data_IF_426152530215
#
_entry.id   IF_426152530215
#
_cell.length_a   1.000
_cell.length_b   1.000
_cell.length_c   1.000
_cell.angle_alpha   90.00
_cell.angle_beta   90.00
_cell.angle_gamma   90.00
#
_symmetry.space_group_name_H-M   'P 1'
#
loop_
_entity.id
_entity.type
_entity.pdbx_description
1 polymer ?
#
# COMPACT_ATOMS: atom_id res chain seq x y z
N UNK A 1 6.10 13.26 -25.89
CA UNK A 1 5.13 12.80 -25.19
C UNK A 1 4.79 11.41 -25.62
N UNK A 2 5.35 10.11 -25.79
CA UNK A 2 5.38 8.70 -26.02
C UNK A 2 4.44 8.32 -25.47
N UNK A 3 3.07 7.95 -26.24
CA UNK A 3 1.99 6.87 -26.04
C UNK A 3 1.96 5.90 -25.75
N UNK A 4 1.56 5.55 -24.45
CA UNK A 4 1.58 3.85 -24.10
C UNK A 4 0.62 3.33 -24.45
N UNK A 5 0.97 1.92 -25.07
CA UNK A 5 0.29 1.19 -25.85
C UNK A 5 -0.69 0.47 -24.73
N UNK A 6 -1.63 -0.10 -25.32
CA UNK A 6 -2.82 -0.84 -24.57
C UNK A 6 -1.98 -1.94 -24.15
N UNK A 7 -1.19 -2.17 -23.02
CA UNK A 7 -0.73 -3.63 -22.02
C UNK A 7 0.80 -2.89 -21.86
N UNK A 8 1.68 -2.02 -22.19
CA UNK A 8 2.77 -1.56 -21.23
C UNK A 8 4.20 -1.92 -22.24
N UNK A 9 3.97 -2.10 -23.67
CA UNK A 9 4.67 -1.76 -24.81
C UNK A 9 5.31 -0.73 -25.19
N UNK A 10 6.33 -0.23 -25.35
CA UNK A 10 6.77 0.89 -25.80
C UNK A 10 6.90 0.64 -27.02
N UNK A 11 6.38 1.28 -27.79
CA UNK A 11 5.94 0.78 -29.81
C UNK A 11 7.55 1.47 -30.39
N UNK A 12 8.52 2.24 -29.39
CA UNK A 12 9.54 2.62 -30.03
C UNK A 12 10.49 2.45 -28.92
N UNK A 13 12.15 1.92 -29.49
CA UNK A 13 13.06 2.22 -28.50
C UNK A 13 12.96 3.30 -27.41
N UNK A 14 12.77 3.17 -26.60
CA UNK A 14 12.74 4.60 -25.38
C UNK A 14 13.98 5.57 -25.58
N UNK A 15 14.09 6.80 -25.90
CA UNK A 15 15.13 7.78 -25.98
C UNK A 15 15.72 8.07 -24.74
N UNK A 16 16.56 7.74 -24.48
CA UNK A 16 17.59 7.87 -23.57
C UNK A 16 17.86 9.35 -23.55
N UNK A 17 17.30 9.92 -22.28
CA UNK A 17 18.48 10.96 -22.12
C UNK A 17 18.44 11.11 -20.55
N UNK A 18 19.59 11.54 -20.48
CA UNK A 18 20.37 12.12 -19.14
C UNK A 18 20.02 13.55 -18.46
N UNK A 19 19.52 13.36 -17.34
CA UNK A 19 18.62 14.95 -16.99
C UNK A 19 20.25 14.89 -15.91
N UNK A 20 20.34 16.26 -15.32
CA UNK A 20 20.57 16.48 -13.91
C UNK A 20 19.62 16.38 -12.89
N UNK A 21 20.10 16.28 -11.76
CA UNK A 21 19.13 16.07 -10.54
C UNK A 21 18.45 17.17 -10.23
N UNK A 22 19.73 18.29 -10.20
CA UNK A 22 19.28 20.22 -10.03
C UNK A 22 17.83 20.17 -10.89
N UNK A 23 18.05 19.95 -11.97
CA UNK A 23 16.49 20.26 -12.65
C UNK A 23 15.16 19.52 -12.42
N UNK A 24 15.26 19.07 -11.32
CA UNK A 24 14.01 17.97 -11.24
C UNK A 24 13.54 18.98 -9.53
N UNK A 25 12.32 19.66 -9.63
CA UNK A 25 11.73 20.19 -8.63
C UNK A 25 10.71 19.14 -7.26
N UNK A 26 10.29 17.74 -8.06
CA UNK A 26 9.95 16.55 -7.51
C UNK A 26 10.07 15.37 -8.15
N UNK A 27 10.35 14.37 -7.63
CA UNK A 27 10.94 13.31 -7.56
C UNK A 27 9.61 12.09 -6.89
N UNK A 28 8.53 11.82 -7.74
CA UNK A 28 7.49 10.82 -7.17
C UNK A 28 8.51 9.58 -7.41
N UNK A 29 8.60 8.51 -5.89
CA UNK A 29 8.65 7.02 -5.92
C UNK A 29 7.51 6.15 -6.16
N UNK A 30 7.90 5.65 -7.22
CA UNK A 30 6.44 4.49 -7.26
C UNK A 30 6.99 3.19 -7.68
N UNK A 31 8.24 2.87 -7.22
CA UNK A 31 8.48 1.36 -7.47
C UNK A 31 7.80 0.49 -6.91
N UNK A 32 7.84 -0.43 -6.85
CA UNK A 32 7.45 -1.77 -5.80
C UNK A 32 8.28 -3.09 -6.07
N UNK A 33 9.66 -2.90 -5.02
CA UNK A 33 10.12 -3.49 -4.30
C UNK A 33 10.24 -4.88 -3.92
N UNK A 34 8.82 -5.04 -3.74
CA UNK A 34 8.22 -6.41 -3.08
C UNK A 34 8.61 -7.17 -4.40
N UNK A 35 8.10 -6.66 -5.87
CA UNK A 35 8.19 -7.38 -6.97
C UNK A 35 9.67 -8.22 -7.65
N UNK A 36 11.02 -7.12 -7.18
CA UNK A 36 11.82 -7.66 -7.75
C UNK A 36 12.52 -9.40 -7.24
N UNK A 37 12.53 -9.94 -8.26
CA UNK A 37 12.88 -11.10 -7.98
C UNK A 37 14.21 -11.16 -7.21
N UNK A 38 14.79 -12.69 -6.77
CA UNK A 38 15.24 -13.18 -5.52
C UNK A 38 17.06 -12.71 -5.73
N UNK A 39 17.33 -12.51 -7.62
CA UNK A 39 18.38 -12.16 -7.88
C UNK A 39 18.82 -10.73 -8.45
N UNK A 40 17.36 -9.65 -7.71
CA UNK A 40 17.43 -8.44 -8.08
C UNK A 40 17.43 -7.86 -6.41
N UNK A 41 17.93 -8.52 -5.58
CA UNK A 41 17.30 -7.95 -4.26
C UNK A 41 18.16 -7.00 -3.82
N UNK A 42 19.17 -6.95 -4.50
CA UNK A 42 20.34 -5.54 -4.54
C UNK A 42 19.38 -4.46 -5.36
N UNK A 43 18.44 -4.15 -5.90
CA UNK A 43 17.57 -3.10 -6.54
C UNK A 43 16.24 -2.53 -5.48
N UNK A 44 16.02 -3.72 -4.49
CA UNK A 44 15.13 -2.91 -3.68
C UNK A 44 15.01 -1.63 -2.56
N UNK A 45 16.27 -1.72 -2.40
CA UNK A 45 16.77 -0.48 -1.63
C UNK A 45 16.81 1.06 -2.64
N UNK A 46 16.83 0.59 -4.10
CA UNK A 46 17.34 2.08 -4.78
C UNK A 46 16.40 2.90 -4.23
N UNK A 47 15.36 2.65 -5.05
CA UNK A 47 14.28 4.29 -4.79
C UNK A 47 14.32 4.63 -3.44
N UNK A 48 14.60 4.42 -2.15
CA UNK A 48 15.12 4.67 -1.09
C UNK A 48 16.21 5.54 -1.13
N UNK A 49 17.30 4.62 -1.71
CA UNK A 49 18.72 5.26 -1.23
C UNK A 49 18.86 6.55 -2.21
N UNK A 50 18.01 6.63 -3.87
CA UNK A 50 18.54 7.76 -4.37
C UNK A 50 17.45 9.03 -4.02
N UNK A 51 16.55 8.35 -3.44
CA UNK A 51 15.33 9.56 -2.89
C UNK A 51 16.15 10.37 -2.21
N UNK A 52 16.96 9.24 -0.89
CA UNK A 52 17.39 10.27 0.10
C UNK A 52 18.76 11.18 -0.59
N UNK A 53 19.59 10.89 -1.45
CA UNK A 53 20.26 11.85 -1.81
C UNK A 53 19.59 12.81 -2.32
N UNK A 54 18.13 12.95 -3.38
CA UNK A 54 17.73 13.94 -3.99
C UNK A 54 16.98 14.53 -3.16
N UNK A 55 16.53 14.57 -2.01
CA UNK A 55 16.50 15.20 -0.64
C UNK A 55 17.34 16.09 0.02
N UNK A 56 18.85 15.55 0.04
CA UNK A 56 19.72 16.32 -0.18
C UNK A 56 20.54 17.50 -0.76
N UNK A 57 19.84 17.26 -2.11
CA UNK A 57 20.35 18.03 -3.06
C UNK A 57 18.86 19.02 -3.14
N UNK A 58 18.35 19.17 -1.92
CA UNK A 58 16.72 19.94 -2.08
C UNK A 58 15.61 19.46 -3.07
N UNK A 59 15.63 18.36 -3.73
CA UNK A 59 14.29 17.94 -4.32
C UNK A 59 13.46 17.35 -3.27
N UNK A 60 11.82 17.87 -3.86
CA UNK A 60 11.02 17.20 -3.15
C UNK A 60 10.92 15.65 -3.62
N UNK A 61 10.66 14.81 -2.31
CA UNK A 61 10.42 12.97 -2.52
C UNK A 61 9.28 12.69 -2.09
N UNK A 62 8.69 11.95 -2.34
CA UNK A 62 7.24 11.58 -2.51
C UNK A 62 7.19 10.22 -3.07
N UNK A 63 6.69 9.32 -1.93
CA UNK A 63 6.19 9.44 -0.60
C UNK A 63 8.18 10.02 0.01
N UNK A 64 8.07 10.17 1.28
CA UNK A 64 9.63 10.50 1.83
C UNK A 64 9.97 9.14 2.13
N UNK A 65 11.29 9.16 1.77
CA UNK A 65 12.03 7.49 1.55
C UNK A 65 12.52 7.39 3.09
N UNK A 66 12.82 7.90 4.04
CA UNK A 66 13.17 7.13 4.94
C UNK A 66 11.78 6.46 5.82
N UNK A 67 10.21 7.21 5.52
CA UNK A 67 9.43 6.62 5.75
C UNK A 67 8.94 5.15 4.90
N UNK A 68 8.71 5.54 3.38
CA UNK A 68 9.10 4.17 2.98
C UNK A 68 10.07 3.30 3.19
N UNK A 69 11.00 3.74 3.73
CA UNK A 69 12.47 2.36 4.13
C UNK A 69 11.49 1.60 5.16
N UNK A 70 10.98 2.66 6.15
CA UNK A 70 10.00 1.44 7.54
C UNK A 70 9.02 0.65 6.74
N UNK A 71 8.78 0.73 5.41
CA UNK A 71 7.41 -0.02 5.21
C UNK A 71 7.68 -0.91 4.07
N UNK A 72 9.60 -1.08 4.40
CA UNK A 72 9.55 -2.43 3.31
C UNK A 72 9.20 -3.73 3.42
N UNK A 73 8.46 -3.73 4.78
CA UNK A 73 7.67 -5.08 4.73
C UNK A 73 6.49 -4.68 5.77
N UNK A 74 5.76 -5.85 5.90
CA UNK A 74 4.70 -6.04 6.79
C UNK A 74 4.36 -5.63 8.47
N UNK A 75 5.82 -5.62 8.64
CA UNK A 75 5.47 -4.76 9.89
C UNK A 75 5.43 -3.73 9.92
N UNK A 76 5.52 -2.67 8.82
CA UNK A 76 5.15 -1.36 9.29
C UNK A 76 3.60 -1.53 9.55
N UNK A 77 2.51 -1.87 8.84
CA UNK A 77 1.67 -2.31 9.52
C UNK A 77 1.14 -1.96 11.19
N UNK A 78 2.02 -2.92 11.64
CA UNK A 78 2.04 -3.00 13.38
C UNK A 78 1.99 -1.69 14.23
N UNK A 79 2.51 -0.68 13.51
CA UNK A 79 2.98 0.46 13.93
C UNK A 79 1.50 1.25 14.08
N UNK A 80 0.76 0.73 13.20
CA UNK A 80 -1.17 1.27 13.52
C UNK A 80 -1.68 0.98 14.64
N UNK A 81 -2.82 1.44 15.28
CA UNK A 81 -3.72 1.31 16.39
C UNK A 81 -4.21 -0.42 16.11
N UNK A 82 -4.25 -0.20 17.29
CA UNK A 82 -4.50 -1.70 17.67
C UNK A 82 -6.47 -1.79 16.89
N UNK A 83 -7.62 -0.90 17.38
CA UNK A 83 -8.53 -0.98 16.94
C UNK A 83 -9.09 -1.31 15.22
N UNK A 84 -7.98 -0.43 14.69
CA UNK A 84 -8.11 -0.45 13.20
C UNK A 84 -7.38 -2.11 12.84
N UNK A 85 -6.79 -2.68 13.11
CA UNK A 85 -6.16 -3.78 12.17
C UNK A 85 -6.61 -5.38 12.94
N UNK A 86 -6.89 -5.97 12.25
CA UNK A 86 -7.14 -7.68 13.01
C UNK A 86 -6.11 -7.57 13.87
N UNK A 87 -6.75 -8.77 14.55
CA UNK A 87 -5.81 -9.92 15.72
C UNK A 87 -4.64 -10.41 15.13
N UNK A 88 -3.36 -9.72 14.66
CA UNK A 88 -2.16 -10.39 14.61
C UNK A 88 -0.99 -10.83 15.39
N UNK A 89 -0.81 -12.05 14.96
CA UNK A 89 0.86 -12.39 15.50
C UNK A 89 1.86 -12.56 14.45
N UNK A 90 3.27 -12.32 15.14
CA UNK A 90 4.18 -12.07 13.79
C UNK A 90 5.62 -13.10 14.53
N UNK A 91 5.68 -14.31 14.27
CA UNK A 91 6.25 -15.33 14.89
C UNK A 91 7.13 -16.14 13.76
N UNK A 92 7.91 -16.87 14.46
CA UNK A 92 8.55 -18.56 13.73
C UNK A 92 8.38 -19.62 14.18
N UNK A 93 7.42 -19.27 15.44
CA UNK A 93 7.33 -20.31 16.81
C UNK A 93 5.64 -21.38 16.15
N UNK A 94 6.45 -22.38 15.87
CA UNK A 94 4.89 -22.94 15.55
C UNK A 94 3.82 -22.76 16.97
N UNK A 95 4.32 -23.96 18.02
CA UNK A 95 3.38 -23.53 18.80
C UNK A 95 3.13 -22.08 19.90
N UNK A 96 3.69 -21.47 19.43
CA UNK A 96 2.80 -19.84 19.75
C UNK A 96 1.46 -19.64 18.51
N UNK A 97 1.91 -19.98 17.30
CA UNK A 97 0.57 -20.06 16.11
C UNK A 97 -0.16 -20.89 16.28
N UNK A 98 -0.23 -21.93 16.52
CA UNK A 98 -1.26 -22.98 17.44
C UNK A 98 -1.92 -22.53 18.88
N UNK A 99 -1.31 -21.73 19.50
CA UNK A 99 -1.66 -21.27 21.03
C UNK A 99 -2.92 -19.92 20.26
N UNK A 100 -2.27 -18.97 19.59
CA UNK A 100 -2.91 -17.80 18.67
C UNK A 100 -4.14 -18.43 18.06
N UNK A 101 -4.34 -19.41 17.38
CA UNK A 101 -5.34 -20.06 17.01
C UNK A 101 -6.48 -20.29 17.46
N UNK A 102 -6.27 -21.04 18.91
CA UNK A 102 -6.72 -21.62 19.77
C UNK A 102 -7.61 -20.72 20.15
N UNK A 103 -7.14 -19.44 20.12
CA UNK A 103 -7.51 -18.19 21.10
C UNK A 103 -8.17 -16.99 20.08
N UNK A 104 -8.47 -17.48 19.04
CA UNK A 104 -9.15 -17.01 17.97
C UNK A 104 -10.78 -17.53 17.68
N UNK A 105 -11.63 -16.43 17.83
CA UNK A 105 -13.11 -17.24 17.47
C UNK A 105 -13.82 -17.68 16.54
N UNK A 106 -12.70 -17.48 15.29
CA UNK A 106 -12.82 -17.50 13.50
C UNK A 106 -11.95 -18.24 13.19
N UNK A 107 -11.62 -18.02 11.77
CA UNK A 107 -10.40 -18.46 10.74
C UNK A 107 -9.17 -18.06 11.17
N UNK A 108 -8.12 -18.58 10.58
CA UNK A 108 -7.01 -18.04 10.46
C UNK A 108 -6.16 -17.97 9.32
N UNK A 109 -5.71 -16.97 8.99
CA UNK A 109 -4.59 -16.37 7.77
C UNK A 109 -3.41 -16.41 8.21
N UNK A 110 -2.53 -17.50 7.47
CA UNK A 110 -0.93 -17.23 7.46
C UNK A 110 -0.71 -16.72 6.54
N UNK A 111 0.33 -15.96 6.66
CA UNK A 111 1.32 -15.30 5.18
C UNK A 111 2.44 -14.83 5.71
N UNK A 112 3.85 -14.67 4.92
CA UNK A 112 4.45 -14.75 4.93
C UNK A 112 4.53 -12.96 5.20
N UNK A 113 5.96 -12.49 5.99
CA UNK A 113 6.40 -10.90 5.99
C UNK A 113 6.96 -10.08 4.91
N UNK A 114 7.05 -10.77 4.27
CA UNK A 114 7.46 -10.36 3.07
C UNK A 114 6.55 -10.33 2.21
N UNK A 115 6.57 -10.01 0.49
CA UNK A 115 5.45 -10.15 -0.56
C UNK A 115 4.21 -9.70 -0.88
N UNK A 116 3.64 -9.58 -2.54
CA UNK A 116 2.70 -8.63 -2.33
C UNK A 116 1.83 -9.69 -3.50
N UNK A 117 0.00 -9.92 -3.50
CA UNK A 117 -0.57 -9.95 -4.26
C UNK A 117 -1.23 -11.44 -4.22
N UNK A 118 -1.36 -11.50 -2.80
CA UNK A 118 -1.59 -12.88 -2.29
C UNK A 118 -0.44 -14.10 -1.94
N UNK A 119 0.54 -14.26 -2.49
CA UNK A 119 1.49 -15.07 -2.50
C UNK A 119 1.73 -15.97 -1.40
N UNK A 120 1.86 -16.79 -0.84
CA UNK A 120 2.00 -17.53 0.00
C UNK A 120 1.10 -17.01 1.49
N UNK A 121 -0.19 -17.13 1.13
CA UNK A 121 -1.02 -16.93 1.97
C UNK A 121 -2.24 -18.10 1.88
N UNK A 122 -2.38 -18.36 3.62
CA UNK A 122 -3.06 -19.94 3.63
C UNK A 122 -4.49 -19.49 4.85
N UNK A 123 -5.38 -19.80 4.34
CA UNK A 123 -6.52 -19.96 5.17
C UNK A 123 -6.29 -21.19 6.25
N UNK A 124 -6.36 -21.36 6.89
CA UNK A 124 -6.87 -22.28 8.17
C UNK A 124 -8.25 -22.04 9.24
N UNK A 125 -8.92 -23.19 8.21
CA UNK A 125 -10.14 -23.01 9.68
C UNK A 125 -10.52 -23.55 10.65
N UNK A 126 -10.92 -22.92 11.29
CA UNK A 126 -11.23 -23.21 12.65
C UNK A 126 -11.49 -24.54 13.01
N UNK A 127 -12.58 -25.54 12.20
CA UNK A 127 -12.97 -26.60 12.81
C UNK A 127 -12.55 -27.61 11.44
N UNK A 128 -11.19 -27.52 11.34
CA UNK A 128 -10.85 -28.84 10.32
C UNK A 128 -9.72 -28.70 10.22
N UNK A 129 -9.34 -30.02 10.43
CA UNK A 129 -8.07 -30.29 10.64
C UNK A 129 -6.96 -30.53 9.68
N UNK A 130 -6.66 -29.07 9.45
CA UNK A 130 -5.82 -28.55 8.44
C UNK A 130 -4.10 -29.04 8.90
N UNK A 131 -3.25 -29.17 7.68
CA UNK A 131 -2.00 -29.90 8.29
C UNK A 131 -1.11 -28.27 8.40
N UNK A 132 -1.63 -28.00 9.55
CA UNK A 132 -1.12 -26.30 10.13
C UNK A 132 0.66 -26.61 10.06
N UNK A 133 0.86 -27.29 10.48
CA UNK A 133 2.44 -27.77 10.67
C UNK A 133 3.00 -27.57 9.01
N UNK A 134 2.22 -28.29 8.15
CA UNK A 134 3.37 -27.94 6.59
C UNK A 134 3.13 -26.87 5.90
N UNK A 135 1.84 -25.97 6.76
CA UNK A 135 1.86 -24.64 5.78
C UNK A 135 2.93 -23.62 6.97
N UNK A 136 3.17 -24.07 7.84
CA UNK A 136 4.10 -22.93 8.49
C UNK A 136 5.41 -23.55 8.09
N UNK A 137 5.53 -24.78 8.18
CA UNK A 137 7.22 -25.08 7.71
C UNK A 137 7.48 -24.69 5.90
N UNK A 138 6.57 -24.38 5.53
CA UNK A 138 6.42 -23.79 3.80
C UNK A 138 6.85 -22.40 3.92
N UNK A 139 6.06 -21.89 5.01
CA UNK A 139 6.03 -20.30 5.28
C UNK A 139 7.23 -19.46 6.23
N UNK A 140 8.01 -20.36 6.82
CA UNK A 140 9.15 -20.62 8.01
C UNK A 140 10.40 -20.32 7.10
N UNK A 141 10.69 -21.09 5.82
CA UNK A 141 11.29 -20.50 4.66
C UNK A 141 11.53 -19.45 4.22
N UNK A 142 10.88 -18.66 4.29
CA UNK A 142 10.76 -16.95 4.07
C UNK A 142 11.20 -16.39 5.26
N UNK A 143 10.94 -16.45 6.10
CA UNK A 143 11.78 -16.08 7.01
C UNK A 143 10.22 -15.95 8.77
N UNK A 144 9.81 -14.74 9.10
CA UNK A 144 8.69 -14.50 9.98
C UNK A 144 7.61 -15.42 9.26
N UNK A 145 6.27 -15.48 10.40
CA UNK A 145 4.84 -15.39 9.82
C UNK A 145 4.21 -14.85 10.32
N UNK A 146 3.19 -14.31 9.75
CA UNK A 146 2.06 -13.19 9.98
C UNK A 146 0.98 -14.45 10.62
N UNK A 147 0.62 -14.74 11.63
CA UNK A 147 -0.90 -15.36 12.20
C UNK A 147 -1.73 -14.43 12.43
N UNK A 148 -3.02 -14.21 11.64
CA UNK A 148 -3.67 -13.34 11.35
C UNK A 148 -5.19 -13.68 11.37
N UNK A 149 -6.06 -12.91 12.62
CA UNK A 149 -7.53 -13.62 12.55
C UNK A 149 -8.17 -13.37 10.85
N UNK A 150 -9.28 -14.04 10.38
CA UNK A 150 -9.97 -14.19 8.89
C UNK A 150 -10.92 -13.18 9.40
N UNK A 151 -11.19 -11.96 8.48
CA UNK A 151 -12.34 -10.95 8.61
C UNK A 151 -13.17 -11.46 7.77
N UNK A 152 -14.38 -12.07 8.37
CA UNK A 152 -15.38 -12.86 7.25
C UNK A 152 -15.74 -11.49 6.53
N UNK A 153 -16.31 -10.31 6.56
CA UNK A 153 -16.59 -9.53 6.13
C UNK A 153 -15.87 -9.06 4.26
N UNK A 154 -14.55 -9.94 4.57
CA UNK A 154 -13.40 -9.96 3.14
C UNK A 154 -14.33 -11.13 2.35
N UNK A 155 -15.61 -11.69 2.58
CA UNK A 155 -15.93 -12.47 1.70
C UNK A 155 -16.52 -11.49 0.49
N UNK A 156 -17.21 -10.18 0.99
CA UNK A 156 -17.70 -9.17 0.28
C UNK A 156 -16.24 -8.46 -0.63
N UNK A 157 -15.68 -9.43 -0.39
CA UNK A 157 -14.48 -8.08 -1.00
C UNK A 157 -13.69 -7.38 -0.10
N UNK A 158 -13.02 -6.05 -0.72
CA UNK A 158 -12.53 -5.07 0.38
C UNK A 158 -12.57 -4.02 -0.63
N UNK A 159 -12.17 -2.56 0.13
CA UNK A 159 -12.48 -1.44 -0.51
C UNK A 159 -10.86 -0.78 -0.34
N UNK A 160 -10.37 -0.27 -1.39
CA UNK A 160 -9.63 0.62 -1.47
C UNK A 160 -9.60 2.09 -1.62
N UNK A 161 -9.40 3.02 -0.42
CA UNK A 161 -9.91 4.29 -0.38
C UNK A 161 -8.39 4.67 -0.33
N UNK A 162 -7.92 5.69 -1.36
CA UNK A 162 -6.79 6.54 -1.54
C UNK A 162 -6.57 7.83 -0.24
N UNK A 163 -5.62 8.11 0.51
CA UNK A 163 -5.33 9.10 1.02
C UNK A 163 -4.62 9.59 0.23
N UNK A 164 -4.11 11.09 1.04
CA UNK A 164 -3.44 12.43 -0.07
C UNK A 164 -2.98 13.12 1.34
N UNK A 165 -2.34 13.56 1.36
CA UNK A 165 -1.35 14.71 2.09
C UNK A 165 -1.90 14.28 3.75
N UNK A 166 -2.65 13.11 3.91
CA UNK A 166 -2.74 12.88 5.08
C UNK A 166 -4.20 12.42 5.50
N UNK A 167 -4.92 12.90 4.07
CA UNK A 167 -6.78 12.95 4.16
C UNK A 167 -6.88 12.38 3.24
N UNK A 168 -8.49 11.58 2.88
CA UNK A 168 -9.11 10.68 2.17
C UNK A 168 -8.98 11.63 0.91
N UNK A 169 -8.47 10.85 -0.41
CA UNK A 169 -8.61 11.86 -1.90
C UNK A 169 -9.78 12.26 -2.16
N UNK A 170 -10.24 13.53 -2.38
CA UNK A 170 -11.85 14.20 -2.20
C UNK A 170 -11.45 14.69 -3.85
N UNK A 171 -12.83 14.73 -4.57
CA UNK A 171 -13.06 15.68 -6.04
C UNK A 171 -13.82 15.70 -6.23
N UNK A 172 -14.69 17.06 -6.35
CA UNK A 172 -16.08 17.39 -6.64
C UNK A 172 -16.84 16.49 -5.68
N UNK A 173 -16.98 16.24 -4.64
CA UNK A 173 -17.44 15.49 -3.54
C UNK A 173 -17.74 13.80 -3.94
N UNK A 174 -16.78 13.45 -4.38
CA UNK A 174 -16.12 11.96 -4.72
C UNK A 174 -14.96 11.54 -4.15
N UNK A 175 -14.92 10.40 -3.39
CA UNK A 175 -14.06 9.82 -2.70
C UNK A 175 -13.05 9.02 -3.85
N UNK A 176 -11.70 8.91 -3.86
CA UNK A 176 -11.00 8.33 -4.67
C UNK A 176 -11.15 6.48 -3.95
N UNK A 177 -11.93 6.08 -4.42
CA UNK A 177 -12.25 4.57 -3.54
C UNK A 177 -13.30 3.88 -5.10
N UNK A 178 -12.98 2.15 -4.77
CA UNK A 178 -13.26 1.11 -5.22
C UNK A 178 -13.74 0.15 -4.59
N UNK A 179 -14.22 -0.75 -4.80
CA UNK A 179 -14.95 -1.92 -3.81
C UNK A 179 -14.02 -3.02 -5.47
N UNK A 180 -13.47 -4.00 -4.42
CA UNK A 180 -12.88 -5.35 -5.38
C UNK A 180 -13.52 -6.36 -4.80
N UNK A 181 -14.61 -6.97 -5.67
CA UNK A 181 -15.40 -7.84 -5.42
C UNK A 181 -14.63 -9.56 -6.20
N UNK A 182 -14.75 -10.39 -4.96
CA UNK A 182 -14.19 -11.58 -5.40
C UNK A 182 -15.15 -12.45 -6.22
N UNK A 183 -14.07 -13.33 -7.19
CA UNK A 183 -15.45 -13.86 -8.31
C UNK A 183 -14.71 -15.62 -7.73
N UNK A 184 -15.35 -16.44 -7.65
CA UNK A 184 -15.31 -17.95 -7.50
C UNK A 184 -15.20 -17.75 -5.85
N UNK A 185 -14.52 -19.28 -5.49
CA UNK A 185 -13.86 -19.74 -4.02
C UNK A 185 -12.81 -19.33 -3.72
N UNK A 186 -12.14 -18.15 -4.24
CA UNK A 186 -10.19 -17.62 -4.04
C UNK A 186 -10.50 -16.73 -2.66
N UNK A 187 -9.80 -16.91 -1.83
CA UNK A 187 -9.69 -15.98 -0.57
C UNK A 187 -9.38 -14.52 -0.83
N UNK A 188 -8.53 -14.49 -2.21
CA UNK A 188 -8.18 -13.18 -2.49
C UNK A 188 -9.16 -12.46 -3.53
N UNK A 189 -9.16 -11.16 -3.16
CA UNK A 189 -10.03 -10.45 -3.89
C UNK A 189 -9.23 -9.45 -5.04
N UNK A 190 -7.78 -9.55 -4.90
CA UNK A 190 -6.76 -8.95 -5.85
C UNK A 190 -7.32 -9.22 -7.34
N UNK A 191 -7.03 -7.91 -8.47
CA UNK A 191 -6.91 -8.21 -9.35
C UNK A 191 -6.20 -9.30 -10.06
N UNK A 192 -5.42 -9.72 -10.04
CA UNK A 192 -4.54 -10.50 -10.68
C UNK A 192 -5.00 -12.03 -10.14
N UNK A 193 -6.29 -11.84 -9.16
CA UNK A 193 -7.12 -13.08 -8.70
C UNK A 193 -8.28 -13.40 -9.41
N UNK A 194 -7.95 -12.07 -10.67
CA UNK A 194 -10.03 -12.22 -11.50
C UNK A 194 -10.92 -11.32 -10.67
N UNK A 195 -10.38 -10.89 -9.89
CA UNK A 195 -11.23 -10.00 -8.96
C UNK A 195 -12.17 -8.54 -9.89
N UNK A 196 -12.72 -8.38 -9.82
CA UNK A 196 -13.87 -7.18 -10.59
C UNK A 196 -13.82 -6.07 -9.37
N UNK A 197 -13.68 -4.48 -10.03
CA UNK A 197 -13.60 -3.51 -9.25
C UNK A 197 -15.27 -3.10 -9.55
N UNK A 198 -15.74 -2.35 -8.60
CA UNK A 198 -17.33 -1.78 -8.99
C UNK A 198 -17.02 0.13 -7.99
N UNK A 199 -17.93 0.69 -7.94
CA UNK A 199 -18.08 1.70 -7.37
C UNK A 199 -18.18 1.24 -5.38
N UNK A 200 -17.36 1.96 -4.91
CA UNK A 200 -17.38 1.57 -3.47
C UNK A 200 -18.14 2.77 -2.85
N UNK A 201 -19.01 2.42 -1.72
CA UNK A 201 -19.73 3.43 -1.00
C UNK A 201 -18.73 3.54 0.18
N UNK A 202 -18.30 4.69 0.48
CA UNK A 202 -17.40 5.23 1.51
C UNK A 202 -17.90 5.10 2.67
N UNK A 203 -17.97 4.52 4.11
CA UNK A 203 -19.18 4.77 5.39
C UNK A 203 -18.06 5.71 5.97
N UNK A 204 -19.14 6.26 7.24
CA UNK A 204 -18.48 6.84 8.54
C UNK A 204 -17.08 6.12 9.07
N UNK A 205 -17.45 4.77 9.20
CA UNK A 205 -16.47 3.60 10.03
C UNK A 205 -14.83 4.20 8.97
N UNK A 206 -15.18 3.97 7.62
CA UNK A 206 -13.90 3.91 7.12
C UNK A 206 -13.22 5.09 7.29
N UNK A 207 -13.90 6.08 7.12
CA UNK A 207 -13.42 7.63 7.85
C UNK A 207 -12.93 7.67 8.88
N UNK A 208 -13.85 6.96 9.47
CA UNK A 208 -12.67 6.90 11.29
C UNK A 208 -11.72 6.00 11.32
N UNK A 209 -11.52 5.45 10.43
CA UNK A 209 -10.26 4.78 10.09
C UNK A 209 -8.74 5.35 9.34
N UNK A 210 -9.31 6.16 8.16
CA UNK A 210 -8.51 7.16 7.85
C UNK A 210 -8.06 8.13 9.27
N UNK A 211 -8.84 8.30 10.12
CA UNK A 211 -8.15 9.75 10.71
C UNK A 211 -7.80 9.13 11.74
N UNK A 212 -7.70 7.67 12.22
CA UNK A 212 -6.53 7.36 13.61
C UNK A 212 -5.74 6.36 12.46
N UNK A 213 -5.66 6.52 11.22
CA UNK A 213 -4.00 5.97 10.63
C UNK A 213 -3.29 7.21 10.48
N UNK A 214 -3.76 8.77 10.16
CA UNK A 214 -3.47 9.43 9.71
C UNK A 214 -2.33 10.24 10.78
N UNK A 215 -2.01 10.38 11.69
CA UNK A 215 -0.86 10.77 12.41
C UNK A 215 0.24 10.26 11.87
N UNK A 216 0.26 8.98 11.86
CA UNK A 216 1.47 8.14 11.55
C UNK A 216 1.61 8.13 10.01
N UNK A 217 0.89 8.18 9.13
CA UNK A 217 1.09 8.60 7.66
C UNK A 217 1.57 9.75 7.83
N UNK A 218 1.27 11.02 8.53
CA UNK A 218 1.56 11.94 8.51
C UNK A 218 3.35 12.06 8.72
N UNK A 219 3.41 11.69 9.72
CA UNK A 219 4.40 11.69 10.74
C UNK A 219 5.50 10.82 9.91
N UNK A 220 5.21 9.65 9.22
CA UNK A 220 6.48 9.12 8.12
C UNK A 220 6.31 9.83 6.90
N UNK A 221 5.83 11.29 6.06
CA UNK A 221 5.63 11.89 5.15
C UNK A 221 5.37 10.86 4.15
N UNK A 222 4.03 10.42 4.47
CA UNK A 222 2.67 9.58 3.38
C UNK A 222 2.50 10.40 2.42
N UNK A 223 2.63 10.76 0.77
CA UNK A 223 1.79 11.86 0.30
C UNK A 223 0.62 11.22 -0.11
N UNK A 224 0.58 9.57 -1.03
CA UNK A 224 0.17 9.56 -1.42
C UNK A 224 -0.01 7.73 -1.37
N UNK A 225 -1.48 7.50 -0.52
CA UNK A 225 -1.47 6.11 0.10
C UNK A 225 -2.76 5.28 -0.09
N UNK A 226 -2.80 4.08 -0.44
CA UNK A 226 -3.71 3.35 -0.56
C UNK A 226 -4.05 2.17 0.37
N UNK A 227 -5.28 2.62 1.17
CA UNK A 227 -6.05 1.75 2.01
C UNK A 227 -6.77 0.52 1.89
N UNK A 228 -6.44 -0.79 1.94
CA UNK A 228 -7.14 -1.89 2.01
C UNK A 228 -8.17 -2.00 2.92
N UNK A 229 -9.39 -2.01 3.14
CA UNK A 229 -10.38 -1.57 3.96
C UNK A 229 -11.30 -3.21 4.28
N UNK A 230 -11.76 -3.93 4.87
CA UNK A 230 -12.59 -5.07 5.23
C UNK A 230 -13.56 -4.42 6.47
N UNK A 231 -14.66 -4.24 5.94
CA UNK A 231 -15.62 -4.03 7.11
C UNK A 231 -15.12 -2.36 7.86
N UNK A 232 -15.08 -2.76 9.17
CA UNK A 232 -14.06 -1.97 9.64
C UNK A 232 -12.73 -1.96 10.37
N UNK A 233 -12.43 -3.12 9.51
CA UNK A 233 -10.50 -2.70 9.45
C UNK A 233 -9.72 -2.33 8.71
N UNK A 234 -8.35 -2.30 8.59
CA UNK A 234 -7.59 -2.03 7.20
C UNK A 234 -6.84 -3.29 7.71
N UNK A 235 -7.00 -3.79 6.42
CA UNK A 235 -6.15 -5.43 6.04
C UNK A 235 -4.49 -4.70 5.33
N UNK A 236 -4.60 -3.78 4.88
CA UNK A 236 -3.06 -3.40 4.22
C UNK A 236 -2.97 -1.86 3.83
N UNK A 237 -1.44 -1.69 3.74
CA UNK A 237 -1.83 -0.15 3.61
C UNK A 237 0.09 -0.28 2.35
N UNK A 238 -0.54 0.29 1.68
CA UNK A 238 -0.23 0.29 0.00
C UNK A 238 0.78 1.80 -0.41
N UNK A 239 1.72 1.95 0.22
CA UNK A 239 2.75 3.48 0.16
C UNK A 239 3.48 3.75 -0.69
N UNK A 240 3.96 1.94 -1.38
CA UNK A 240 4.91 2.54 -2.42
C UNK A 240 4.75 3.03 -3.79
N UNK A 241 3.27 2.16 -4.31
CA UNK A 241 3.31 2.11 -5.59
C UNK A 241 1.53 1.63 -5.63
N UNK A 242 0.54 2.34 -4.77
CA UNK A 242 -0.96 1.76 -5.00
C UNK A 242 -1.66 2.46 -6.27
N UNK A 243 -2.32 0.82 -6.56
CA UNK A 243 -2.40 1.01 -7.95
C UNK A 243 -4.20 1.22 -8.18
N UNK A 244 -4.73 1.67 -9.02
CA UNK A 244 -6.27 1.64 -9.41
C UNK A 244 -6.81 2.58 -9.52
N UNK A 245 -5.94 4.20 -9.76
CA UNK A 245 -6.48 5.51 -10.11
C UNK A 245 -7.42 5.46 -11.17
N UNK A 246 -6.80 5.06 -12.28
CA UNK A 246 -7.83 5.16 -13.32
C UNK A 246 -8.89 4.59 -13.02
N UNK A 247 -9.05 3.21 -12.58
CA UNK A 247 -10.11 2.54 -12.67
C UNK A 247 -11.56 3.45 -11.95
N UNK A 248 -10.97 3.68 -10.66
CA UNK A 248 -11.59 5.02 -10.01
C UNK A 248 -12.34 5.92 -10.48
N UNK A 249 -11.28 6.81 -11.24
CA UNK A 249 -11.49 7.85 -12.17
C UNK A 249 -12.93 7.40 -13.32
N UNK A 250 -12.89 6.61 -13.91
CA UNK A 250 -13.88 5.68 -15.00
C UNK A 250 -14.96 5.73 -13.84
N UNK A 251 -14.98 4.65 -12.47
CA UNK A 251 -16.08 4.96 -11.93
C UNK A 251 -16.81 6.16 -11.57
N UNK A 252 -16.45 6.89 -10.80
CA UNK A 252 -16.66 8.28 -10.21
C UNK A 252 -16.60 9.17 -11.71
N UNK A 253 -16.37 9.19 -12.49
CA UNK A 253 -16.35 10.23 -13.71
C UNK A 253 -15.40 11.74 -13.19
N UNK A 254 -14.54 11.72 -12.18
CA UNK A 254 -13.51 12.58 -12.30
C UNK A 254 -12.40 12.30 -12.47
N UNK A 255 -11.34 13.18 -12.50
CA UNK A 255 -10.03 13.45 -12.51
C UNK A 255 -8.94 13.24 -11.51
N UNK A 256 -9.07 12.57 -10.59
CA UNK A 256 -8.07 11.82 -9.34
C UNK A 256 -6.83 12.35 -9.23
N UNK A 257 -6.69 11.82 -11.01
CA UNK A 257 -4.81 12.18 -11.53
C UNK A 257 -4.35 13.72 -10.99
N UNK A 258 -5.78 14.38 -11.73
CA UNK A 258 -4.96 15.96 -11.94
C UNK A 258 -4.89 16.46 -10.31
N UNK A 259 -5.98 16.09 -9.86
CA UNK A 259 -5.93 16.85 -8.63
C UNK A 259 -4.72 15.85 -7.49
N UNK A 260 -3.47 14.55 -7.87
CA UNK A 260 -2.49 14.56 -7.48
C UNK A 260 -1.79 15.51 -8.10
N UNK A 261 -1.58 15.48 -9.55
CA UNK A 261 -0.53 16.65 -10.44
C UNK A 261 -0.44 17.94 -9.51
N UNK A 262 -1.50 18.81 -9.49
CA UNK A 262 -1.88 20.02 -8.55
C UNK A 262 -1.40 20.04 -7.47
N UNK A 263 -0.99 18.86 -6.59
CA UNK A 263 -1.24 18.91 -5.01
C UNK A 263 0.57 18.85 -5.22
N UNK A 264 1.16 18.51 -6.41
CA UNK A 264 2.72 18.63 -6.42
C UNK A 264 3.15 19.69 -6.77
N UNK A 265 2.59 21.01 -7.86
CA UNK A 265 2.74 21.39 -8.14
C UNK A 265 2.33 22.45 -6.91
N UNK A 266 1.51 22.67 -6.27
CA UNK A 266 1.65 23.82 -4.86
C UNK A 266 2.60 23.00 -3.78
N UNK A 267 3.20 22.00 -3.82
CA UNK A 267 4.35 21.71 -2.89
C UNK A 267 5.54 22.61 -3.20
N UNK A 268 5.64 22.55 -4.59
CA UNK A 268 6.52 23.19 -5.66
C UNK A 268 6.65 24.63 -5.23
N UNK A 269 5.41 25.30 -5.26
CA UNK A 269 5.24 26.45 -4.99
C UNK A 269 5.35 27.24 -3.23
N UNK A 270 5.14 26.63 -2.70
CA UNK A 270 5.31 26.21 -1.27
C UNK A 270 6.66 26.52 -0.86
N UNK A 271 7.62 25.27 -1.50
CA UNK A 271 9.19 25.23 -1.46
C UNK A 271 9.79 26.64 -1.58
N UNK A 272 9.18 26.94 -3.02
CA UNK A 272 9.56 28.58 -3.47
C UNK A 272 8.91 29.54 -2.73
N UNK A 273 8.32 29.71 -2.21
CA UNK A 273 7.31 31.14 -1.02
C UNK A 273 8.65 30.47 0.23
N UNK A 274 8.30 29.58 0.92
CA UNK A 274 9.29 29.52 2.13
C UNK A 274 10.57 29.01 1.79
N UNK A 275 11.45 29.97 0.48
CA UNK A 275 12.82 29.48 0.80
C UNK A 275 13.20 28.24 1.16
N UNK A 276 12.43 27.04 0.67
CA UNK A 276 12.86 25.63 1.28
C UNK A 276 13.26 25.55 2.59
N UNK A 277 12.40 26.20 3.22
CA UNK A 277 12.30 25.86 4.89
C UNK A 277 12.09 24.90 5.77
N UNK A 278 11.02 24.01 4.83
CA UNK A 278 10.16 22.79 5.61
C UNK A 278 11.30 21.72 4.96
N UNK A 279 11.24 20.68 6.14
CA UNK A 279 11.78 19.13 5.68
C UNK A 279 10.99 18.65 5.12
N UNK A 280 11.44 17.35 3.80
CA UNK A 280 10.93 16.67 2.74
C UNK A 280 9.53 15.69 3.47
N UNK A 281 9.29 15.21 4.95
CA UNK A 281 8.54 15.12 5.59
C UNK A 281 7.36 16.13 5.66
N UNK A 282 7.50 17.36 5.92
CA UNK A 282 6.34 18.27 6.51
C UNK A 282 6.18 18.57 4.83
N UNK A 283 7.23 18.73 3.92
CA UNK A 283 6.64 18.68 2.39
C UNK A 283 5.79 17.85 1.92
N UNK A 284 5.74 16.68 2.42
CA UNK A 284 5.26 15.02 1.84
C UNK A 284 3.57 15.62 2.48
N UNK A 285 3.18 16.42 3.32
CA UNK A 285 1.98 16.42 4.00
C UNK A 285 1.45 17.47 3.51
N UNK A 286 1.85 18.20 3.07
CA UNK A 286 1.40 19.98 3.10
C UNK A 286 0.21 20.12 1.84
#
# INVERSE_FOLDING_TARGET
MASLGPCGELAEQPVRQTIDGSELDVLLLRDNPAKYSRDKNWAKPAGTTFGRAAVREGIIVLNDPDGLNQATNKMYFQGFPEPVRPKTLITRDLDAIKDFARELEGDLILKPLQGSGGDGVFMVKKDANYNLNQMVEALLKDGFIIAQEYLTAAEKGDVRLYMMNGRPLRVKGKYAAFQRVRRGDDIRSNMHAGGTIEKAEVTTEMLDICEMVRPKLVKDGMFLVGLDIVGNKLMEINVFCPGGLQGMEKLEGVNFSAAVVEALDRKVRYSSFYDGTFDNVTMATL
#
